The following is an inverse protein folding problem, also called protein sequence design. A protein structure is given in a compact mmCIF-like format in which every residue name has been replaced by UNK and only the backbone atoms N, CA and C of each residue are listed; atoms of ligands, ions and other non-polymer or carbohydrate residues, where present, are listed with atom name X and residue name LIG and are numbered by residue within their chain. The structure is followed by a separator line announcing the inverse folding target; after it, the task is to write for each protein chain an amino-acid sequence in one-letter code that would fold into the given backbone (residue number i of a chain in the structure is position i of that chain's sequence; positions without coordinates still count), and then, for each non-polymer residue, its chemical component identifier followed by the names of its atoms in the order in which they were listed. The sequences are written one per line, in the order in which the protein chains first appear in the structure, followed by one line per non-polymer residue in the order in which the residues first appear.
data_IF_318253485369
#
_entry.id   IF_318253485369
#
_cell.length_a   1.000
_cell.length_b   1.000
_cell.length_c   1.000
_cell.angle_alpha   90.00
_cell.angle_beta   90.00
_cell.angle_gamma   90.00
#
_symmetry.space_group_name_H-M   'P 1'
#
loop_
_entity.id
_entity.type
_entity.pdbx_description
1 polymer ?
#
# COMPACT_ATOMS: atom_id res chain seq x y z
N UNK A 1 -6.30 -0.39 34.10
CA UNK A 1 -5.81 0.52 33.11
C UNK A 1 -4.05 0.43 33.16
N UNK A 2 -3.35 0.81 33.56
CA UNK A 2 -1.60 0.69 33.65
C UNK A 2 -0.81 -0.29 33.31
N UNK A 3 -1.71 -1.51 33.96
CA UNK A 3 -1.53 -3.58 33.87
C UNK A 3 -1.45 -3.40 31.97
N UNK A 4 -3.33 -2.91 31.41
CA UNK A 4 -3.12 -3.28 30.26
C UNK A 4 -2.63 -2.43 29.17
N UNK A 5 -1.79 -1.22 29.64
CA UNK A 5 -0.78 -0.93 28.63
C UNK A 5 0.05 -1.34 28.90
N UNK A 6 0.75 -2.20 29.65
CA UNK A 6 2.11 -2.90 30.15
C UNK A 6 1.86 -4.07 29.07
N UNK A 7 0.50 -4.53 28.93
CA UNK A 7 0.63 -5.82 27.97
C UNK A 7 0.57 -5.71 26.75
N UNK A 8 -0.12 -4.06 26.45
CA UNK A 8 0.15 -3.94 24.92
C UNK A 8 1.48 -3.43 24.35
N UNK A 9 2.24 -2.58 25.19
CA UNK A 9 3.69 -2.40 24.72
C UNK A 9 4.32 -3.50 24.53
N UNK A 10 4.18 -4.91 25.40
CA UNK A 10 5.13 -5.77 25.15
C UNK A 10 4.52 -6.49 23.90
N UNK A 11 3.74 -6.24 23.20
CA UNK A 11 2.75 -6.58 22.02
C UNK A 11 1.57 -8.16 22.59
N UNK A 12 1.57 -8.01 24.36
CA UNK A 12 0.62 -8.89 24.47
C UNK A 12 -1.17 -8.71 24.05
N UNK A 13 -0.99 -8.61 22.53
CA UNK A 13 -2.30 -7.75 22.32
C UNK A 13 -3.93 -8.34 23.19
N UNK A 14 -3.59 -9.95 23.13
CA UNK A 14 -4.30 -10.89 23.78
C UNK A 14 -4.78 -10.31 25.10
N UNK A 15 -3.54 -10.29 25.74
CA UNK A 15 -4.16 -9.57 27.47
C UNK A 15 -4.45 -8.38 27.72
N UNK A 16 -4.09 -7.70 26.93
CA UNK A 16 -4.56 -6.13 26.64
C UNK A 16 -5.89 -6.02 26.58
N UNK A 17 -6.18 -6.57 25.22
CA UNK A 17 -7.88 -6.40 25.01
C UNK A 17 -8.79 -6.92 25.91
N UNK A 18 -8.58 -7.83 27.07
CA UNK A 18 -9.03 -8.31 28.21
C UNK A 18 -8.98 -7.44 29.09
N UNK A 19 -8.23 -6.91 29.20
CA UNK A 19 -7.80 -6.11 30.74
C UNK A 19 -8.40 -4.28 29.96
N UNK A 20 -8.08 -4.02 29.01
CA UNK A 20 -9.13 -3.04 28.77
C UNK A 20 -10.61 -3.02 28.35
N UNK A 21 -11.13 -4.19 28.02
CA UNK A 21 -12.52 -4.41 28.06
C UNK A 21 -13.31 -4.62 29.45
N UNK A 22 -12.32 -5.09 29.96
CA UNK A 22 -12.89 -5.16 31.58
C UNK A 22 -13.15 -3.86 32.39
N UNK A 23 -12.71 -2.77 32.21
CA UNK A 23 -12.85 -1.35 32.54
C UNK A 23 -13.65 -0.93 32.23
N UNK A 24 -14.74 -0.61 33.05
CA UNK A 24 -16.04 -0.10 32.82
C UNK A 24 -16.28 1.24 33.58
N UNK A 25 -17.31 1.91 32.67
CA UNK A 25 -18.16 3.20 32.69
C UNK A 25 -17.74 4.19 33.83
N UNK A 26 -18.01 3.82 35.23
CA UNK A 26 -17.49 3.96 36.70
C UNK A 26 -16.10 4.53 36.80
N UNK A 27 -15.12 3.95 36.51
CA UNK A 27 -13.39 4.03 35.69
C UNK A 27 -13.14 5.44 35.43
N UNK A 28 -12.28 6.05 36.41
CA UNK A 28 -11.51 7.67 35.63
C UNK A 28 -10.98 7.33 34.10
N UNK A 29 -10.69 6.01 34.14
CA UNK A 29 -9.48 5.49 33.12
C UNK A 29 -10.13 4.94 32.02
N UNK A 30 -11.84 5.10 31.79
CA UNK A 30 -12.59 4.20 30.73
C UNK A 30 -12.79 4.81 29.41
N UNK A 31 -12.89 5.98 29.26
CA UNK A 31 -11.98 6.42 27.87
C UNK A 31 -10.94 6.39 27.15
N UNK A 32 -10.03 5.91 28.15
CA UNK A 32 -9.08 5.99 27.49
C UNK A 32 -8.92 4.05 27.47
N UNK A 33 -9.18 3.36 28.61
CA UNK A 33 -9.34 2.77 27.93
C UNK A 33 -9.70 1.97 26.55
N UNK A 34 -10.90 2.73 26.21
CA UNK A 34 -11.89 2.38 24.78
C UNK A 34 -11.22 2.81 23.94
N UNK A 35 -10.13 3.59 24.07
CA UNK A 35 -9.42 3.65 22.79
C UNK A 35 -7.65 3.33 22.40
N UNK A 36 -7.46 2.65 23.61
CA UNK A 36 -6.49 1.68 23.64
C UNK A 36 -6.81 0.55 23.06
N UNK A 37 -8.13 0.38 22.99
CA UNK A 37 -8.73 -1.20 22.82
C UNK A 37 -8.65 -1.41 21.34
N UNK A 38 -9.60 -0.10 20.80
CA UNK A 38 -9.54 0.66 19.32
C UNK A 38 -8.13 0.60 18.34
N UNK A 39 -7.17 0.94 19.24
CA UNK A 39 -5.35 0.89 18.98
C UNK A 39 -5.33 -0.57 18.67
N UNK A 40 -5.39 -1.65 20.08
CA UNK A 40 -4.73 -3.02 19.98
C UNK A 40 -5.45 -3.12 18.40
N UNK A 41 -7.11 -3.28 18.85
CA UNK A 41 -7.78 -4.04 17.13
C UNK A 41 -7.24 -3.62 15.88
N UNK A 42 -6.51 -2.23 16.13
CA UNK A 42 -6.29 -1.88 14.96
C UNK A 42 -4.49 -2.32 14.87
N UNK A 43 -4.05 -3.04 15.55
CA UNK A 43 -2.36 -3.38 15.67
C UNK A 43 -2.41 -4.96 15.32
N UNK A 44 -3.78 -5.59 15.61
CA UNK A 44 -3.84 -6.43 15.75
C UNK A 44 -4.60 -6.99 14.05
N UNK A 45 -4.88 -5.88 13.00
CA UNK A 45 -5.41 -5.89 12.00
C UNK A 45 -6.79 -6.42 11.90
N UNK A 46 -7.76 -6.42 13.09
CA UNK A 46 -8.92 -6.62 13.15
C UNK A 46 -9.55 -5.29 12.62
N UNK A 47 -9.45 -4.66 11.47
CA UNK A 47 -10.09 -3.56 11.07
C UNK A 47 -11.90 -4.20 11.14
N UNK A 48 -12.08 -4.67 10.68
CA UNK A 48 -13.58 -5.57 10.71
C UNK A 48 -14.21 -5.11 12.34
N UNK A 49 -13.51 -6.11 13.35
CA UNK A 49 -13.80 -6.03 14.62
C UNK A 49 -13.86 -4.44 15.40
N UNK A 50 -13.04 -3.45 14.63
CA UNK A 50 -12.41 -2.51 14.88
C UNK A 50 -13.54 -1.18 14.74
N UNK A 51 -14.25 -1.51 13.63
CA UNK A 51 -15.34 -0.88 13.03
C UNK A 51 -16.65 -1.05 13.59
N UNK A 52 -16.48 -2.44 13.84
CA UNK A 52 -18.11 -2.89 14.67
C UNK A 52 -18.31 -2.46 16.18
N UNK A 53 -17.23 -2.41 16.50
CA UNK A 53 -17.23 -1.92 17.74
C UNK A 53 -17.09 -0.35 18.09
N UNK A 54 -16.41 0.39 17.39
CA UNK A 54 -16.91 1.44 17.09
C UNK A 54 -18.67 1.87 16.56
N UNK A 55 -18.90 1.22 15.71
CA UNK A 55 -19.74 1.92 15.49
C UNK A 55 -21.14 1.43 16.61
N UNK A 56 -20.70 0.12 17.50
CA UNK A 56 -22.06 -0.58 18.46
C UNK A 56 -21.40 0.01 19.71
N UNK A 57 -20.58 0.53 20.16
CA UNK A 57 -20.00 0.60 21.09
C UNK A 57 -19.32 2.53 21.57
N UNK A 58 -18.23 2.29 20.92
CA UNK A 58 -17.39 3.58 20.78
C UNK A 58 -18.21 4.72 21.12
N UNK A 59 -18.75 5.17 19.80
CA UNK A 59 -19.53 6.18 19.75
C UNK A 59 -20.87 6.38 21.27
N UNK A 60 -21.21 5.35 21.12
CA UNK A 60 -22.56 5.58 22.26
C UNK A 60 -21.55 5.55 23.94
N UNK A 61 -20.77 4.93 24.47
CA UNK A 61 -20.64 5.08 25.58
C UNK A 61 -19.19 5.84 25.79
N UNK A 62 -18.39 6.29 24.64
CA UNK A 62 -17.29 6.81 25.21
C UNK A 62 -17.57 8.30 25.16
N UNK A 63 -17.28 8.81 25.83
CA UNK A 63 -17.35 10.72 26.23
C UNK A 63 -16.17 11.54 26.01
N UNK A 64 -15.00 10.88 25.64
CA UNK A 64 -13.41 11.38 25.50
C UNK A 64 -13.11 10.54 24.59
N UNK A 65 -12.40 11.68 23.61
CA UNK A 65 -11.83 11.04 22.23
C UNK A 65 -12.73 10.04 21.42
N UNK A 66 -13.57 11.02 21.18
CA UNK A 66 -14.67 10.73 19.73
C UNK A 66 -13.78 10.46 18.62
N UNK A 67 -13.26 11.84 18.58
CA UNK A 67 -12.55 11.84 16.79
C UNK A 67 -11.27 11.43 16.93
N UNK A 68 -10.59 10.96 17.71
CA UNK A 68 -8.84 10.08 18.17
C UNK A 68 -9.57 8.58 17.72
N UNK A 69 -11.29 8.26 17.97
CA UNK A 69 -11.69 7.12 17.80
C UNK A 69 -11.80 6.95 16.47
N UNK A 70 -12.56 8.08 15.97
CA UNK A 70 -13.03 8.03 14.36
C UNK A 70 -12.30 8.09 13.41
N UNK A 71 -10.92 8.48 13.84
CA UNK A 71 -9.70 8.51 13.22
C UNK A 71 -9.17 7.47 12.90
N UNK A 72 -8.98 6.47 13.58
CA UNK A 72 -8.68 4.81 13.86
C UNK A 72 -9.80 4.36 13.03
N UNK A 73 -10.96 4.46 13.09
CA UNK A 73 -12.12 4.10 12.32
C UNK A 73 -12.02 3.94 10.96
N UNK A 74 -12.10 5.30 10.68
CA UNK A 74 -11.65 6.00 9.18
C UNK A 74 -10.28 5.50 8.44
N UNK A 75 -9.02 5.41 9.22
CA UNK A 75 -8.09 4.95 8.83
C UNK A 75 -8.08 3.14 8.42
N UNK A 76 -9.01 2.53 9.03
CA UNK A 76 -9.23 1.22 8.94
C UNK A 76 -9.40 0.49 7.53
N UNK A 77 -10.35 1.92 7.07
CA UNK A 77 -10.54 0.81 5.19
C UNK A 77 -9.40 1.57 4.39
N UNK A 78 -8.84 1.96 4.88
CA UNK A 78 -7.42 2.03 3.58
C UNK A 78 -6.80 1.05 4.34
N UNK A 79 -6.67 0.18 5.03
CA UNK A 79 -5.88 -1.60 5.17
C UNK A 79 -6.69 -2.48 4.41
N UNK A 80 -8.07 -2.90 4.04
CA UNK A 80 -9.13 -3.38 3.75
C UNK A 80 -9.33 -3.09 2.33
N UNK A 81 -9.69 -4.32 1.33
CA UNK A 81 -10.35 -3.87 -0.17
C UNK A 81 -12.44 -3.57 -0.21
N UNK A 82 -12.80 -3.14 1.35
CA UNK A 82 -13.85 -2.56 0.97
C UNK A 82 -14.13 -1.12 1.14
N UNK A 83 -15.42 -1.05 -0.02
CA UNK A 83 -16.04 0.23 -0.51
C UNK A 83 -15.17 1.75 0.43
N UNK A 84 -14.90 2.05 0.39
CA UNK A 84 -14.18 3.38 1.03
C UNK A 84 -15.55 4.45 1.46
N UNK A 85 -15.60 5.17 2.34
CA UNK A 85 -16.88 6.09 2.67
C UNK A 85 -16.50 7.18 1.70
N UNK A 86 -17.59 7.89 1.99
CA UNK A 86 -17.42 9.24 0.96
C UNK A 86 -16.02 10.27 1.34
N UNK A 87 -15.36 10.61 0.77
CA UNK A 87 -14.64 11.44 0.34
C UNK A 87 -14.24 12.41 2.09
N UNK A 88 -15.54 13.10 1.55
CA UNK A 88 -15.41 14.39 2.30
C UNK A 88 -15.65 13.66 4.01
N UNK A 89 -17.18 12.76 4.05
CA UNK A 89 -17.36 12.17 5.23
C UNK A 89 -15.45 11.31 6.17
N UNK A 90 -15.43 10.69 5.49
CA UNK A 90 -13.61 10.09 5.47
C UNK A 90 -12.46 11.01 6.39
N UNK A 91 -13.10 12.15 5.89
CA UNK A 91 -11.93 13.21 5.83
C UNK A 91 -12.40 14.40 6.98
N UNK A 92 -13.79 14.26 7.94
CA UNK A 92 -14.27 14.80 8.91
C UNK A 92 -13.36 15.07 10.00
N UNK A 93 -12.86 13.98 10.69
CA UNK A 93 -12.96 14.01 11.70
C UNK A 93 -11.05 14.87 11.83
N UNK A 94 -10.17 15.32 10.65
CA UNK A 94 -8.94 15.70 10.45
C UNK A 94 -8.77 16.79 10.31
N UNK A 95 -7.58 17.45 11.10
CA UNK A 95 -7.37 18.84 11.17
C UNK A 95 -7.20 19.14 9.50
N UNK A 96 -7.03 20.62 9.62
CA UNK A 96 -6.63 20.82 8.24
C UNK A 96 -5.06 20.48 7.44
N UNK A 97 -4.07 20.37 8.42
CA UNK A 97 -3.04 20.09 8.56
C UNK A 97 -2.90 18.52 7.65
N UNK A 98 -3.30 17.72 8.53
CA UNK A 98 -3.79 16.33 8.22
C UNK A 98 -4.76 15.84 7.00
N UNK A 99 -5.32 16.61 6.54
CA UNK A 99 -6.67 16.22 5.40
C UNK A 99 -5.67 16.41 4.32
N UNK A 100 -4.84 17.27 4.05
CA UNK A 100 -3.86 17.35 2.97
C UNK A 100 -2.88 16.11 2.45
N UNK A 101 -2.34 15.48 3.52
CA UNK A 101 -2.27 14.37 3.84
C UNK A 101 -2.61 13.25 3.73
N UNK A 102 -3.50 12.93 4.17
CA UNK A 102 -4.59 12.09 4.34
C UNK A 102 -5.85 11.98 2.74
N UNK A 103 -6.20 12.94 2.47
CA UNK A 103 -6.56 13.03 1.03
C UNK A 103 -5.71 12.47 0.31
N UNK A 104 -4.15 12.66 -0.15
CA UNK A 104 -3.20 11.75 -0.81
C UNK A 104 -3.34 9.84 -0.57
N UNK A 105 -3.42 9.53 0.24
CA UNK A 105 -3.82 8.67 1.02
C UNK A 105 -5.29 7.81 0.35
N UNK A 106 -5.97 8.82 0.55
CA UNK A 106 -7.54 8.10 0.07
C UNK A 106 -7.52 8.46 -1.20
N UNK A 107 -6.96 9.05 -2.10
CA UNK A 107 -7.11 9.05 -3.61
C UNK A 107 -5.51 8.36 -3.79
N UNK A 108 -4.64 7.79 -3.23
CA UNK A 108 -3.77 6.61 -3.62
C UNK A 108 -4.69 5.57 -3.49
N UNK A 109 -5.45 5.10 -2.54
CA UNK A 109 -6.20 3.87 -2.20
C UNK A 109 -7.63 3.52 -3.49
N UNK A 110 -8.18 4.86 -3.71
CA UNK A 110 -8.96 5.12 -4.26
C UNK A 110 -8.95 4.70 -6.26
N UNK A 111 -7.59 5.24 -6.78
CA UNK A 111 -7.35 5.18 -8.00
C UNK A 111 -5.85 5.18 -7.54
N UNK A 112 -5.39 3.52 -7.46
CA UNK A 112 -3.63 3.42 -7.74
C UNK A 112 -3.52 3.66 -9.34
N UNK A 113 -2.22 3.94 -8.95
CA UNK A 113 -1.71 4.10 -10.57
C UNK A 113 -1.13 3.09 -10.81
N UNK A 114 -1.67 2.37 -11.30
CA UNK A 114 -1.40 1.03 -11.61
C UNK A 114 -1.11 0.83 -13.28
N UNK A 115 -0.55 0.15 -13.74
CA UNK A 115 -0.20 -0.14 -15.43
C UNK A 115 -0.76 -1.99 -15.41
N UNK A 116 -1.42 -1.88 -16.78
CA UNK A 116 -1.47 -3.26 -17.17
C UNK A 116 -0.86 -3.66 -17.97
N UNK A 117 -0.46 -5.09 -17.42
CA UNK A 117 0.95 -5.70 -17.81
C UNK A 117 0.63 -6.42 -19.13
N UNK A 118 -0.39 -6.61 -19.24
CA UNK A 118 -0.87 -7.20 -20.77
C UNK A 118 -0.41 -6.48 -22.04
N UNK A 119 -1.21 -5.04 -21.78
CA UNK A 119 -0.45 -3.67 -22.58
C UNK A 119 0.30 -2.95 -22.48
N UNK A 120 1.55 -3.28 -21.61
CA UNK A 120 2.68 -3.16 -21.59
C UNK A 120 3.68 -4.25 -22.60
N UNK A 121 2.83 -5.54 -22.26
CA UNK A 121 3.61 -6.93 -22.72
C UNK A 121 2.94 -6.57 -24.57
N UNK A 122 2.02 -6.35 -24.81
CA UNK A 122 1.56 -6.05 -26.56
C UNK A 122 2.27 -4.69 -27.32
N UNK A 123 2.98 -3.65 -26.63
CA UNK A 123 3.20 -2.46 -26.83
C UNK A 123 4.67 -2.87 -26.79
N UNK A 124 5.23 -3.58 -26.48
CA UNK A 124 6.82 -4.14 -26.22
C UNK A 124 6.53 -5.33 -27.57
N UNK A 125 5.90 -6.01 -27.74
CA UNK A 125 5.76 -6.79 -29.19
C UNK A 125 5.36 -5.79 -30.36
N UNK A 126 5.34 -4.60 -30.32
CA UNK A 126 5.10 -3.83 -31.87
C UNK A 126 6.60 -3.10 -32.01
N UNK A 127 7.06 -2.47 -30.56
CA UNK A 127 8.02 -1.61 -30.41
C UNK A 127 8.82 -2.28 -29.68
N UNK A 128 10.10 -2.66 -29.18
CA UNK A 128 10.63 -3.33 -28.28
C UNK A 128 10.82 -2.41 -26.99
N UNK A 129 10.39 -2.89 -25.82
CA UNK A 129 11.16 -1.78 -25.23
C UNK A 129 9.95 -0.39 -25.02
N UNK A 130 9.05 -0.50 -25.73
CA UNK A 130 7.56 0.61 -25.62
C UNK A 130 6.65 0.48 -24.26
N UNK A 131 6.80 -0.59 -23.78
CA UNK A 131 5.85 -1.04 -22.79
C UNK A 131 6.60 -0.83 -21.54
N UNK A 132 7.68 -0.78 -21.67
CA UNK A 132 8.71 -0.20 -20.02
C UNK A 132 8.95 1.02 -20.32
N UNK A 133 8.44 1.98 -21.13
CA UNK A 133 8.59 3.33 -21.37
C UNK A 133 6.90 3.66 -20.69
N UNK A 134 5.80 2.45 -21.46
CA UNK A 134 5.02 3.17 -20.87
C UNK A 134 4.44 3.28 -19.50
N UNK A 135 5.53 2.01 -18.34
CA UNK A 135 5.33 2.17 -17.20
C UNK A 135 6.36 3.22 -16.30
N UNK A 136 7.00 3.88 -16.82
CA UNK A 136 7.78 5.18 -16.84
C UNK A 136 9.17 4.75 -16.55
N UNK A 137 9.70 3.63 -16.90
CA UNK A 137 10.86 2.55 -16.87
C UNK A 137 11.78 3.41 -18.07
N UNK A 138 11.92 4.51 -18.78
CA UNK A 138 12.26 4.78 -20.24
C UNK A 138 13.47 4.85 -20.40
N UNK A 139 14.39 4.67 -19.31
CA UNK A 139 16.41 4.08 -19.37
C UNK A 139 16.19 2.34 -20.07
N UNK A 140 15.12 1.56 -19.34
CA UNK A 140 15.13 0.30 -19.84
C UNK A 140 14.51 -0.04 -21.16
N UNK A 141 13.63 0.99 -21.34
CA UNK A 141 12.60 0.97 -22.78
C UNK A 141 13.57 1.00 -23.84
N UNK A 142 14.82 2.32 -23.78
CA UNK A 142 15.78 2.26 -25.05
C UNK A 142 16.82 1.27 -24.80
N UNK A 143 17.25 0.75 -23.95
CA UNK A 143 18.14 -0.16 -23.70
C UNK A 143 18.00 -1.43 -24.24
N UNK A 144 16.11 -2.21 -23.88
CA UNK A 144 15.85 -3.09 -25.13
C UNK A 144 15.78 -2.87 -26.48
N UNK A 145 14.89 -1.47 -26.86
CA UNK A 145 14.49 -1.44 -28.29
C UNK A 145 16.35 -1.49 -28.86
N UNK A 146 17.59 -0.53 -28.20
CA UNK A 146 18.64 -0.91 -28.79
C UNK A 146 19.42 -2.03 -29.35
N UNK A 147 19.19 -3.08 -28.23
CA UNK A 147 19.74 -4.38 -27.72
C UNK A 147 18.80 -5.26 -28.61
N UNK A 148 17.60 -5.30 -28.97
CA UNK A 148 17.00 -5.91 -29.99
C UNK A 148 17.21 -5.54 -31.43
N UNK A 149 17.48 -4.55 -31.33
CA UNK A 149 17.78 -3.95 -33.09
C UNK A 149 18.87 -4.21 -33.42
N UNK A 150 19.67 -3.76 -32.42
CA UNK A 150 21.40 -4.87 -32.84
C UNK A 150 21.47 -6.02 -33.07
N UNK A 151 20.84 -6.80 -32.52
CA UNK A 151 20.96 -8.38 -32.66
C UNK A 151 20.35 -8.41 -34.27
N UNK A 152 19.01 -7.74 -34.50
CA UNK A 152 18.04 -8.11 -35.32
C UNK A 152 18.83 -7.65 -36.64
N UNK A 153 19.61 -6.65 -36.98
CA UNK A 153 20.22 -5.87 -37.43
C UNK A 153 21.71 -6.98 -38.35
N UNK A 154 22.37 -7.58 -36.85
CA UNK A 154 23.47 -8.02 -36.91
C UNK A 154 22.82 -9.60 -37.85
N UNK A 155 22.04 -9.93 -37.55
CA UNK A 155 21.26 -11.20 -38.40
C UNK A 155 21.03 -11.19 -39.57
N UNK A 156 20.58 -10.08 -39.38
CA UNK A 156 20.01 -9.60 -41.45
C UNK A 156 21.71 -9.21 -42.29
N UNK A 157 22.57 -8.74 -41.29
CA UNK A 157 23.83 -8.68 -42.08
C UNK A 157 24.37 -9.52 -42.41
N UNK A 158 24.26 -10.84 -42.29
CA UNK A 158 25.35 -11.83 -41.80
C UNK A 158 24.27 -12.56 -42.66
N UNK A 159 22.83 -12.69 -42.96
CA UNK A 159 21.98 -13.23 -44.28
C UNK A 159 22.34 -12.51 -45.71
N UNK A 160 22.71 -11.65 -45.47
CA UNK A 160 23.07 -10.52 -46.47
C UNK A 160 24.21 -10.80 -47.49
N UNK A 161 24.89 -11.17 -46.41
CA UNK A 161 26.57 -11.85 -46.36
C UNK A 161 27.02 -13.40 -47.12
N UNK A 162 25.92 -14.05 -46.82
CA UNK A 162 25.90 -15.46 -47.19
C UNK A 162 26.20 -16.33 -46.42
N UNK A 163 26.83 -15.78 -44.91
CA UNK A 163 27.02 -16.29 -43.77
C UNK A 163 25.77 -17.18 -43.11
N UNK A 164 25.18 -18.05 -43.60
CA UNK A 164 24.31 -18.73 -43.33
C UNK A 164 24.17 -19.45 -41.54
N UNK A 165 25.09 -19.50 -41.23
CA UNK A 165 25.69 -20.38 -39.86
C UNK A 165 25.37 -19.06 -38.79
N UNK A 166 26.17 -18.13 -39.25
CA UNK A 166 26.35 -16.81 -37.98
C UNK A 166 25.18 -16.07 -38.29
N UNK A 167 24.26 -16.12 -39.32
CA UNK A 167 23.08 -15.45 -39.61
C UNK A 167 21.81 -16.43 -38.53
N UNK A 168 22.27 -17.57 -38.55
CA UNK A 168 21.15 -18.82 -37.94
C UNK A 168 20.96 -18.09 -36.30
N UNK A 169 22.73 -18.11 -35.51
CA UNK A 169 22.92 -17.81 -34.34
C UNK A 169 22.53 -16.68 -33.90
N UNK A 170 22.59 -15.56 -34.68
CA UNK A 170 22.28 -14.19 -34.28
C UNK A 170 20.62 -14.27 -34.33
N UNK A 171 19.93 -14.87 -35.30
CA UNK A 171 18.62 -14.48 -35.34
C UNK A 171 17.63 -15.11 -33.99
N UNK A 172 18.65 -16.56 -33.61
CA UNK A 172 18.05 -17.12 -32.13
C UNK A 172 18.12 -16.46 -31.12
N UNK A 173 19.91 -15.55 -31.37
CA UNK A 173 19.70 -14.42 -29.79
C UNK A 173 18.85 -13.47 -30.24
N UNK A 174 18.56 -12.45 -31.18
CA UNK A 174 17.26 -11.55 -31.36
C UNK A 174 16.14 -12.05 -31.24
N UNK A 175 15.65 -13.07 -30.96
CA UNK A 175 14.50 -14.10 -31.01
C UNK A 175 14.33 -14.03 -29.12
N UNK A 176 15.66 -14.40 -28.87
CA UNK A 176 15.20 -14.62 -27.75
C UNK A 176 15.67 -13.11 -26.61
N UNK A 177 16.26 -12.34 -27.26
CA UNK A 177 15.95 -10.64 -26.65
C UNK A 177 14.60 -10.23 -26.76
N UNK A 178 13.87 -10.36 -28.11
CA UNK A 178 12.90 -9.73 -28.58
C UNK A 178 11.93 -10.52 -27.42
N UNK A 179 11.88 -11.73 -27.14
CA UNK A 179 10.49 -12.45 -26.32
C UNK A 179 10.93 -12.23 -24.76
N UNK A 180 12.05 -11.98 -24.56
CA UNK A 180 12.63 -11.49 -23.07
C UNK A 180 12.07 -9.91 -22.71
N UNK A 181 11.88 -8.99 -24.06
CA UNK A 181 11.61 -8.11 -23.77
C UNK A 181 10.12 -7.95 -23.47
N UNK A 182 9.25 -8.90 -24.72
CA UNK A 182 7.96 -8.80 -24.36
C UNK A 182 7.53 -9.23 -22.94
N UNK A 183 7.98 -10.13 -22.69
CA UNK A 183 7.63 -10.88 -21.11
C UNK A 183 8.35 -9.89 -20.06
N UNK A 184 9.54 -9.53 -20.31
CA UNK A 184 9.80 -8.00 -19.27
C UNK A 184 9.00 -6.90 -19.05
N UNK A 185 8.89 -6.83 -19.84
CA UNK A 185 7.41 -5.46 -19.91
C UNK A 185 6.16 -5.83 -18.86
N UNK A 186 6.04 -7.12 -19.36
CA UNK A 186 4.58 -7.66 -18.46
C UNK A 186 5.58 -8.25 -16.83
N UNK A 187 6.38 -8.44 -16.76
CA UNK A 187 6.87 -8.70 -15.36
C UNK A 187 7.42 -7.02 -14.73
N UNK A 188 7.78 -6.02 -15.73
CA UNK A 188 7.80 -4.59 -15.16
C UNK A 188 6.52 -4.10 -14.77
N UNK A 189 5.56 -4.21 -15.36
CA UNK A 189 3.96 -3.80 -14.88
C UNK A 189 3.87 -4.25 -13.39
N UNK A 190 4.30 -5.27 -13.83
CA UNK A 190 3.42 -5.90 -12.19
C UNK A 190 4.55 -5.42 -10.98
N UNK A 191 5.72 -5.56 -10.98
CA UNK A 191 6.78 -4.81 -10.15
C UNK A 191 6.46 -4.03 -9.79
N UNK A 192 6.22 -2.73 -10.81
CA UNK A 192 5.53 -1.24 -10.76
C UNK A 192 4.11 -1.16 -9.94
N UNK A 193 3.46 -2.19 -10.33
CA UNK A 193 2.15 -1.91 -9.27
C UNK A 193 2.25 -2.49 -7.57
N UNK A 194 3.45 -4.05 -7.71
CA UNK A 194 3.29 -4.05 -6.61
C UNK A 194 4.19 -2.93 -5.57
N UNK A 195 4.89 -1.83 -6.44
CA UNK A 195 6.37 -0.92 -5.62
C UNK A 195 4.93 -0.23 -5.03
N UNK A 196 3.68 0.20 -5.82
CA UNK A 196 2.89 1.57 -5.46
C UNK A 196 2.26 0.90 -4.59
N UNK A 197 1.63 -0.37 -4.19
CA UNK A 197 1.37 -0.91 -2.98
C UNK A 197 1.84 -0.97 -1.87
N UNK A 198 3.21 -1.45 -1.91
CA UNK A 198 4.34 -1.64 -0.53
C UNK A 198 4.12 0.41 -0.28
N UNK A 199 4.64 0.82 -0.92
CA UNK A 199 4.96 2.34 -0.72
C UNK A 199 3.92 3.11 0.19
N UNK A 200 2.85 2.86 -0.11
CA UNK A 200 1.41 3.18 0.30
C UNK A 200 1.15 2.23 1.79
N UNK A 201 1.11 0.85 1.68
CA UNK A 201 1.01 0.60 3.35
C UNK A 201 2.45 1.07 3.81
N UNK A 202 3.57 1.22 3.73
CA UNK A 202 4.45 1.88 4.14
C UNK A 202 4.24 3.10 4.62
N UNK A 203 3.82 3.80 3.83
CA UNK A 203 3.58 5.08 3.88
C UNK A 203 2.77 5.55 4.97
N UNK A 204 1.32 4.64 4.91
CA UNK A 204 0.50 4.43 5.98
C UNK A 204 0.87 3.94 7.42
N UNK A 205 1.75 3.15 7.77
CA UNK A 205 2.29 2.83 8.61
C UNK A 205 3.22 3.69 9.42
N UNK A 206 3.96 4.23 8.41
CA UNK A 206 5.17 5.51 8.56
C UNK A 206 4.08 6.72 9.65
N UNK A 207 3.02 7.16 8.86
CA UNK A 207 2.63 8.15 9.53
C UNK A 207 1.62 7.82 10.60
N UNK A 208 1.11 6.71 10.72
CA UNK A 208 0.07 6.30 11.64
C UNK A 208 0.99 6.27 13.11
N UNK A 209 2.57 5.38 13.04
CA UNK A 209 3.40 5.40 13.89
C UNK A 209 3.98 6.53 14.60
N UNK A 210 4.25 7.60 13.41
CA UNK A 210 4.87 8.87 13.99
C UNK A 210 3.21 10.46 14.72
N UNK A 211 2.00 9.55 14.37
CA UNK A 211 0.96 10.09 14.97
C UNK A 211 0.29 9.79 16.27
N UNK A 212 1.40 8.44 16.34
CA UNK A 212 0.82 7.40 17.79
C UNK A 212 -0.01 6.85 17.79
N UNK A 213 -1.00 6.51 16.55
CA UNK A 213 -2.14 6.57 16.29
C UNK A 213 -3.34 6.93 16.99
N UNK A 214 -2.89 8.24 17.35
CA UNK A 214 -4.00 9.31 17.83
C UNK A 214 -3.93 9.21 19.44
N UNK A 215 -3.31 8.48 20.02
CA UNK A 215 -3.52 7.86 21.29
C UNK A 215 -2.77 9.50 22.10
N UNK A 216 -3.67 9.81 22.62
CA UNK A 216 -2.49 11.09 23.86
C UNK A 216 -2.02 10.23 24.71
N UNK A 217 -0.94 10.85 25.30
CA UNK A 217 -0.17 10.41 26.30
C UNK A 217 -0.90 10.86 27.33
N UNK A 218 -0.63 9.61 28.47
CA UNK A 218 -1.65 9.44 29.34
C UNK A 218 -0.43 10.05 30.81
N UNK A 219 -0.67 11.50 31.50
CA UNK A 219 -0.07 11.17 32.37
C UNK A 219 -0.44 10.70 33.82
N UNK A 220 0.21 10.18 34.17
CA UNK A 220 -0.30 9.26 35.75
C UNK A 220 0.57 10.21 36.68
N UNK A 221 0.74 10.74 37.12
CA UNK A 221 1.42 11.80 38.34
C UNK A 221 0.52 13.36 38.77
N UNK A 222 -0.91 12.64 38.99
CA UNK A 222 -1.78 13.56 39.71
C UNK A 222 -2.17 12.97 40.82
#
# INVERSE_FOLDING_TARGET
FKIALSYSYIKDYYSATQKFSGIIKPSIYFNEAKLEEMKVNFLINDFTGLRGYFKNSFITEVDKYQTEGEKLFNFSYLFTDDELPLKDDFLLPFDVKEKEKISSFYDLKKDPPYKDGTLAGIMSAIIPGSGKIYIGETGDGIVAFITTTVFAFIAYDNFKAGHTTRAWIWTGVAALFYAGNVYGSVAAAQVHNAKITFEFNEGLNIYLNKKNYYIPKYEFCD
#
